data_IF_232294847042
#
_entry.id   IF_232294847042
#
_cell.length_a   1.000
_cell.length_b   1.000
_cell.length_c   1.000
_cell.angle_alpha   90.00
_cell.angle_beta   90.00
_cell.angle_gamma   90.00
#
_symmetry.space_group_name_H-M   'P 1'
#
loop_
_entity.id
_entity.type
_entity.pdbx_description
1 polymer ?
#
# COMPACT_ATOMS: atom_id res chain seq x y z
N UNK A 1 -2.08 -16.87 13.89
CA UNK A 1 -1.87 -16.60 12.68
C UNK A 1 -2.52 -15.72 11.81
N UNK A 2 -2.85 -14.19 11.95
CA UNK A 2 -4.05 -13.41 10.82
C UNK A 2 -2.63 -12.32 10.19
N UNK A 3 -1.94 -11.94 11.04
CA UNK A 3 -1.35 -10.43 11.04
C UNK A 3 -1.02 -10.28 9.00
N UNK A 4 0.04 -11.41 8.45
CA UNK A 4 0.54 -11.10 7.43
C UNK A 4 -0.54 -10.86 6.31
N UNK A 5 -1.83 -11.57 6.12
CA UNK A 5 -2.34 -11.90 5.18
C UNK A 5 -3.18 -10.09 4.80
N UNK A 6 -3.89 -9.47 6.11
CA UNK A 6 -4.15 -8.28 6.48
C UNK A 6 -3.45 -6.90 6.27
N UNK A 7 -1.82 -7.27 6.30
CA UNK A 7 -1.19 -6.02 6.41
C UNK A 7 -1.21 -5.71 4.15
N UNK A 8 -0.84 -7.36 3.29
CA UNK A 8 -1.33 -7.19 2.17
C UNK A 8 -2.19 -6.33 1.71
N UNK A 9 -3.56 -6.72 2.49
CA UNK A 9 -4.91 -6.55 2.08
C UNK A 9 -5.13 -5.00 2.56
N UNK A 10 -4.44 -4.54 3.32
CA UNK A 10 -4.57 -3.35 3.64
C UNK A 10 -3.67 -1.88 2.63
N UNK A 11 -2.56 -2.91 2.21
CA UNK A 11 -1.62 -2.14 1.04
C UNK A 11 -2.52 -1.76 -0.21
N UNK A 12 -2.87 -3.44 -0.82
CA UNK A 12 -3.85 -2.73 -1.94
C UNK A 12 -4.76 -2.21 -2.04
N UNK A 13 -5.87 -2.32 -0.63
CA UNK A 13 -6.74 -1.52 -0.47
C UNK A 13 -6.39 0.12 -0.56
N UNK A 14 -5.51 0.77 -0.36
CA UNK A 14 -5.05 1.37 0.01
C UNK A 14 -3.87 2.19 -1.87
N UNK A 15 -3.79 1.04 -1.87
CA UNK A 15 -2.92 1.75 -3.64
C UNK A 15 -4.45 1.26 -4.62
N UNK A 16 -5.17 0.74 -4.34
CA UNK A 16 -6.37 0.60 -5.18
C UNK A 16 -7.50 2.21 -5.28
N UNK A 17 -7.20 2.56 -3.96
CA UNK A 17 -8.22 3.75 -3.72
C UNK A 17 -7.19 5.30 -4.62
N UNK A 18 -5.88 4.89 -4.16
CA UNK A 18 -4.98 6.42 -4.78
C UNK A 18 -4.70 6.13 -6.31
N UNK A 19 -4.64 4.69 -6.95
CA UNK A 19 -4.38 4.95 -8.47
C UNK A 19 -5.66 5.16 -9.11
N UNK A 20 -7.17 4.76 -8.32
CA UNK A 20 -8.06 5.55 -8.82
C UNK A 20 -8.74 6.92 -9.41
N UNK A 21 -7.95 7.39 -8.14
CA UNK A 21 -8.35 9.00 -7.82
C UNK A 21 -6.71 9.81 -8.45
N UNK A 22 -5.75 9.70 -8.66
CA UNK A 22 -4.27 10.02 -8.82
C UNK A 22 -3.88 9.17 -10.60
N UNK A 23 -4.02 8.15 -10.41
CA UNK A 23 -3.99 7.59 -11.71
C UNK A 23 -2.48 7.10 -11.38
N UNK A 24 -1.88 6.00 -12.04
CA UNK A 24 -0.62 5.56 -11.93
C UNK A 24 1.22 6.32 -11.72
N UNK A 25 1.31 7.40 -12.59
CA UNK A 25 2.25 8.02 -12.69
C UNK A 25 2.34 9.44 -11.40
N UNK A 26 0.63 9.54 -10.73
CA UNK A 26 1.01 10.45 -9.93
C UNK A 26 0.86 10.00 -8.41
N UNK A 27 0.63 8.40 -8.37
CA UNK A 27 0.62 8.00 -6.91
C UNK A 27 1.68 7.18 -7.04
N UNK A 28 2.06 7.98 -5.39
CA UNK A 28 3.65 7.92 -4.18
C UNK A 28 3.39 6.67 -3.80
N UNK A 29 4.57 5.73 -3.50
CA UNK A 29 4.39 4.42 -2.53
C UNK A 29 4.05 4.93 -1.20
N UNK A 30 5.66 6.20 -1.20
CA UNK A 30 5.19 6.79 0.25
C UNK A 30 2.79 6.93 0.49
N UNK A 31 2.48 7.70 0.03
CA UNK A 31 1.23 7.73 -0.11
C UNK A 31 0.37 6.62 0.25
N UNK A 32 1.18 5.32 -0.43
CA UNK A 32 0.10 3.84 -0.11
C UNK A 32 0.43 3.30 1.12
N UNK A 33 2.17 3.57 1.67
CA UNK A 33 1.97 3.31 2.76
C UNK A 33 2.00 3.77 4.05
N UNK A 34 1.48 5.36 3.91
CA UNK A 34 0.99 6.13 4.88
C UNK A 34 -0.64 5.31 4.87
N UNK A 35 -1.39 5.20 3.82
CA UNK A 35 -2.79 4.89 3.60
C UNK A 35 -3.02 3.49 4.27
N UNK A 36 -1.87 2.43 4.07
CA UNK A 36 -2.07 1.45 4.70
C UNK A 36 -1.32 1.38 6.42
N UNK A 37 -0.95 2.27 7.21
CA UNK A 37 -0.37 2.48 8.27
C UNK A 37 0.53 1.44 8.23
N UNK A 38 1.61 1.22 7.16
CA UNK A 38 2.82 0.62 7.19
C UNK A 38 4.32 1.05 6.72
N UNK A 39 5.04 1.16 7.31
CA UNK A 39 6.73 2.06 6.74
C UNK A 39 6.98 1.75 5.54
N UNK A 40 7.36 2.63 4.57
CA UNK A 40 7.56 2.46 3.09
C UNK A 40 8.75 1.09 2.71
N UNK A 41 9.71 0.60 3.59
CA UNK A 41 10.25 -0.71 3.87
C UNK A 41 9.34 -1.63 4.05
N UNK A 42 8.48 -1.72 4.85
CA UNK A 42 7.47 -2.85 4.69
C UNK A 42 6.86 -2.89 3.48
N UNK A 43 6.39 -2.05 2.99
CA UNK A 43 5.51 -1.84 1.79
C UNK A 43 6.68 -2.54 0.88
N UNK A 44 8.28 -2.11 0.38
CA UNK A 44 8.57 -2.78 0.05
C UNK A 44 8.93 -4.30 -0.14
N UNK A 45 8.92 -4.63 1.81
CA UNK A 45 9.33 -6.49 1.53
C UNK A 45 7.95 -7.00 1.20
N UNK A 46 6.51 -6.89 0.78
CA UNK A 46 5.28 -7.14 0.64
C UNK A 46 5.21 -7.32 -0.56
N UNK A 47 5.94 -6.76 -1.75
CA UNK A 47 5.76 -6.37 -2.75
C UNK A 47 6.84 -5.98 -3.87
N UNK A 48 7.84 -6.74 -3.39
CA UNK A 48 9.33 -7.11 -4.26
C UNK A 48 8.97 -7.91 -5.84
#
# INVERSE_FOLDING_TARGET
MVEKNTKRSEILESARILFKDKGFHKTKMDDIAIGANVGKGTLYEYFK
#
